data_IF_677020771398
#
_entry.id   IF_677020771398
#
_cell.length_a   1.000
_cell.length_b   1.000
_cell.length_c   1.000
_cell.angle_alpha   90.00
_cell.angle_beta   90.00
_cell.angle_gamma   90.00
#
_symmetry.space_group_name_H-M   'P 1'
#
loop_
_entity.id
_entity.type
_entity.pdbx_description
1 polymer ?
#
# COMPACT_ATOMS: atom_id res chain seq x y z
N UNK A 1 20.36 -60.28 14.42
CA UNK A 1 19.85 -61.44 14.98
C UNK A 1 18.20 -61.59 14.74
N UNK A 2 17.36 -61.92 13.85
CA UNK A 2 15.84 -62.23 13.73
C UNK A 2 16.09 -63.27 14.75
N UNK A 3 14.44 -63.80 14.88
CA UNK A 3 13.55 -63.90 14.38
C UNK A 3 12.05 -63.18 15.23
N UNK A 4 10.59 -63.19 15.04
CA UNK A 4 9.38 -64.14 14.88
C UNK A 4 9.17 -64.38 16.03
N UNK A 5 7.40 -64.46 15.93
CA UNK A 5 6.22 -64.83 15.01
C UNK A 5 5.07 -64.87 15.72
N UNK A 6 3.80 -63.93 14.79
CA UNK A 6 2.69 -64.78 14.86
C UNK A 6 1.81 -65.62 15.41
N UNK A 7 0.61 -64.98 15.66
CA UNK A 7 -0.57 -65.96 15.99
C UNK A 7 -2.00 -65.43 15.92
N UNK A 8 -2.30 -65.63 14.84
CA UNK A 8 -3.90 -65.76 14.55
C UNK A 8 -4.97 -66.08 15.69
N UNK A 9 -6.24 -65.54 15.11
CA UNK A 9 -7.25 -66.47 15.04
C UNK A 9 -8.88 -65.75 15.58
N UNK A 10 -9.57 -65.57 14.58
CA UNK A 10 -10.84 -66.15 14.57
C UNK A 10 -11.75 -66.37 15.76
N UNK A 11 -12.91 -65.90 15.54
CA UNK A 11 -14.24 -66.83 15.23
C UNK A 11 -14.99 -65.74 15.46
N UNK A 12 -16.12 -66.30 14.59
CA UNK A 12 -18.08 -65.84 14.22
C UNK A 12 -18.92 -65.89 15.19
N UNK A 13 -19.52 -64.74 15.40
CA UNK A 13 -20.81 -65.67 16.19
C UNK A 13 -22.04 -64.08 15.66
N UNK A 14 -22.70 -65.48 14.54
CA UNK A 14 -24.30 -64.15 14.07
C UNK A 14 -25.48 -64.57 15.25
N UNK A 15 -26.32 -63.53 15.31
CA UNK A 15 -27.34 -63.91 15.33
C UNK A 15 -28.17 -62.58 15.36
N UNK A 16 -29.44 -62.88 14.92
CA UNK A 16 -30.59 -61.89 14.13
C UNK A 16 -31.20 -61.56 14.64
N UNK A 17 -32.21 -60.35 14.03
CA UNK A 17 -33.37 -59.62 14.50
C UNK A 17 -34.02 -58.84 15.13
N UNK A 18 -34.23 -57.49 15.04
CA UNK A 18 -35.20 -56.93 15.09
C UNK A 18 -35.81 -55.63 14.61
N UNK A 19 -36.49 -55.92 13.73
CA UNK A 19 -37.23 -54.74 12.36
C UNK A 19 -37.61 -53.55 13.58
N UNK A 20 -37.69 -52.68 13.81
CA UNK A 20 -38.56 -51.74 14.47
C UNK A 20 -38.30 -50.30 13.45
N UNK A 21 -40.07 -50.56 12.61
CA UNK A 21 -40.02 -49.39 11.67
C UNK A 21 -40.37 -48.12 12.67
N UNK A 22 -38.92 -46.86 12.95
CA UNK A 22 -39.68 -45.67 13.23
C UNK A 22 -39.73 -44.89 12.14
N UNK A 23 -40.84 -44.34 11.93
CA UNK A 23 -40.91 -43.33 10.94
C UNK A 23 -40.50 -42.43 11.61
N UNK A 24 -39.53 -41.41 10.26
CA UNK A 24 -38.75 -40.67 10.81
C UNK A 24 -39.94 -39.20 9.92
N UNK A 25 -40.74 -38.29 10.78
CA UNK A 25 -41.13 -37.60 9.83
C UNK A 25 -40.31 -36.50 8.99
N UNK A 26 -40.01 -36.71 7.72
CA UNK A 26 -39.84 -35.95 6.75
C UNK A 26 -40.37 -34.28 6.64
N UNK A 27 -39.81 -33.38 7.44
CA UNK A 27 -39.44 -31.77 7.94
C UNK A 27 -38.07 -31.62 6.86
N UNK A 28 -38.17 -31.40 5.87
CA UNK A 28 -36.69 -31.18 5.33
C UNK A 28 -36.97 -30.29 3.98
N UNK A 29 -38.20 -30.23 2.92
CA UNK A 29 -38.87 -29.71 1.87
C UNK A 29 -39.23 -28.33 1.52
N UNK A 30 -39.42 -27.78 3.00
CA UNK A 30 -40.14 -26.63 2.58
C UNK A 30 -39.29 -25.37 2.34
N UNK A 31 -37.91 -25.33 3.19
CA UNK A 31 -36.72 -23.93 2.93
C UNK A 31 -36.17 -24.02 1.66
N UNK A 32 -35.88 -25.23 1.28
CA UNK A 32 -35.37 -24.94 -0.11
C UNK A 32 -36.17 -24.49 -1.46
N UNK A 33 -37.45 -25.08 -1.37
CA UNK A 33 -38.05 -24.32 -2.52
C UNK A 33 -38.42 -23.12 -2.21
N UNK A 34 -38.68 -22.46 -1.14
CA UNK A 34 -39.36 -21.15 -0.48
C UNK A 34 -37.80 -20.12 -1.20
N UNK A 35 -36.72 -21.24 -0.86
CA UNK A 35 -35.46 -19.81 -0.97
C UNK A 35 -35.14 -19.83 -2.44
N UNK A 36 -35.67 -21.12 -3.25
CA UNK A 36 -35.36 -21.02 -4.52
C UNK A 36 -36.24 -19.51 -5.29
N UNK A 37 -37.81 -19.68 -5.05
CA UNK A 37 -38.54 -19.00 -5.62
C UNK A 37 -38.27 -17.25 -5.19
N UNK A 38 -37.56 -17.30 -3.89
CA UNK A 38 -36.98 -15.65 -3.76
C UNK A 38 -35.69 -15.37 -4.15
N UNK A 39 -35.12 -16.05 -4.46
CA UNK A 39 -33.73 -15.96 -5.49
C UNK A 39 -34.54 -15.74 -6.88
N UNK A 40 -35.39 -17.02 -7.36
CA UNK A 40 -35.77 -16.63 -8.82
C UNK A 40 -36.51 -14.86 -8.97
N UNK A 41 -37.26 -14.34 -8.07
CA UNK A 41 -37.78 -13.13 -7.63
C UNK A 41 -36.63 -11.92 -7.54
N UNK A 42 -35.64 -12.34 -7.13
CA UNK A 42 -34.29 -11.26 -6.80
C UNK A 42 -34.51 -11.16 -8.33
N UNK A 43 -33.77 -12.25 -8.89
CA UNK A 43 -32.97 -12.35 -10.52
C UNK A 43 -34.03 -11.44 -11.24
N UNK A 44 -35.13 -11.57 -10.87
CA UNK A 44 -35.95 -10.65 -11.58
C UNK A 44 -36.16 -9.49 -11.69
N UNK A 45 -35.78 -9.15 -10.67
CA UNK A 45 -35.75 -7.77 -9.83
C UNK A 45 -34.20 -7.17 -10.52
N UNK A 46 -33.26 -7.90 -10.12
CA UNK A 46 -31.88 -7.43 -11.21
C UNK A 46 -31.99 -7.79 -12.29
N UNK A 47 -32.75 -7.97 -13.49
CA UNK A 47 -33.05 -7.99 -14.39
C UNK A 47 -33.71 -6.91 -14.75
N UNK A 48 -34.86 -6.18 -13.81
CA UNK A 48 -35.75 -5.07 -14.15
C UNK A 48 -34.59 -3.92 -13.87
N UNK A 49 -33.41 -3.77 -13.06
CA UNK A 49 -32.80 -2.94 -12.62
C UNK A 49 -31.66 -2.70 -13.65
N UNK A 50 -31.56 -3.79 -14.54
CA UNK A 50 -30.56 -3.53 -15.52
C UNK A 50 -30.69 -3.16 -16.92
N UNK A 51 -32.18 -2.95 -16.88
CA UNK A 51 -33.07 -2.59 -17.99
C UNK A 51 -32.96 -0.93 -17.67
N UNK A 52 -33.40 -0.74 -16.29
CA UNK A 52 -33.53 0.51 -15.79
C UNK A 52 -32.10 1.56 -15.77
N UNK A 53 -31.31 0.88 -15.90
CA UNK A 53 -29.54 1.71 -16.13
C UNK A 53 -29.51 1.64 -17.25
N UNK A 54 -29.76 0.93 -17.81
CA UNK A 54 -29.37 1.14 -19.41
C UNK A 54 -30.46 2.45 -20.19
N UNK A 55 -31.60 2.16 -19.68
CA UNK A 55 -32.70 3.09 -20.08
C UNK A 55 -32.16 4.61 -19.48
N UNK A 56 -31.79 4.83 -18.43
CA UNK A 56 -31.28 5.96 -17.62
C UNK A 56 -29.70 6.46 -18.45
N UNK A 57 -28.92 5.64 -18.67
CA UNK A 57 -27.64 6.11 -19.49
C UNK A 57 -27.83 6.05 -20.71
N UNK A 58 -29.10 5.76 -21.37
CA UNK A 58 -29.49 5.85 -22.57
C UNK A 58 -29.85 7.46 -22.90
N UNK A 59 -30.24 7.75 -21.59
CA UNK A 59 -30.65 9.57 -21.98
C UNK A 59 -30.06 10.34 -21.22
N UNK A 60 -29.31 10.32 -20.16
CA UNK A 60 -28.39 11.02 -19.43
C UNK A 60 -26.78 10.91 -19.75
N UNK A 61 -26.97 10.01 -20.48
CA UNK A 61 -25.21 9.70 -21.35
C UNK A 61 -24.33 9.71 -20.12
N UNK A 62 -25.04 9.03 -19.07
CA UNK A 62 -23.75 8.67 -17.90
C UNK A 62 -24.79 7.37 -17.04
N UNK A 63 -24.01 7.36 -15.96
CA UNK A 63 -24.85 6.10 -14.81
C UNK A 63 -25.32 7.41 -13.73
N UNK A 64 -26.65 6.47 -12.74
CA UNK A 64 -27.73 7.21 -11.92
C UNK A 64 -26.10 7.22 -10.68
N UNK A 65 -26.32 8.71 -10.04
CA UNK A 65 -25.71 8.54 -8.71
C UNK A 65 -25.78 7.73 -7.89
N UNK A 66 -26.85 7.12 -7.55
CA UNK A 66 -27.46 6.49 -6.90
C UNK A 66 -28.95 5.69 -7.69
N UNK A 67 -29.92 4.27 -6.94
CA UNK A 67 -30.89 3.49 -7.54
C UNK A 67 -32.30 4.47 -7.25
N UNK A 68 -32.44 5.28 -6.12
CA UNK A 68 -33.01 6.20 -6.31
C UNK A 68 -33.25 6.97 -7.57
N UNK A 69 -32.36 7.48 -7.84
CA UNK A 69 -32.38 8.45 -9.10
C UNK A 69 -32.83 7.90 -10.18
N UNK A 70 -33.36 6.47 -10.46
CA UNK A 70 -34.28 6.06 -11.70
C UNK A 70 -35.37 6.31 -10.42
N UNK A 71 -36.28 6.04 -10.01
CA UNK A 71 -37.71 6.34 -9.47
C UNK A 71 -37.99 7.52 -9.20
N UNK A 72 -39.71 7.69 -9.68
CA UNK A 72 -39.99 6.28 -10.63
C UNK A 72 -40.20 6.61 -12.26
N UNK A 73 -39.24 7.39 -12.62
CA UNK A 73 -39.20 7.47 -14.44
C UNK A 73 -38.41 6.37 -14.75
N UNK A 74 -37.69 5.37 -14.35
CA UNK A 74 -37.18 4.09 -14.96
C UNK A 74 -37.29 2.76 -14.10
N UNK A 75 -37.83 3.46 -12.52
CA UNK A 75 -38.25 2.16 -11.84
C UNK A 75 -39.24 2.33 -11.47
N UNK A 76 -40.87 1.90 -11.57
CA UNK A 76 -41.96 2.44 -11.42
C UNK A 76 -42.71 2.25 -9.63
N UNK A 77 -41.58 0.78 -9.07
CA UNK A 77 -42.03 -0.01 -8.38
C UNK A 77 -40.72 0.19 -7.66
N UNK A 78 -40.78 0.81 -6.50
CA UNK A 78 -39.51 1.14 -5.53
C UNK A 78 -39.64 -0.26 -4.52
N UNK A 79 -40.82 -1.16 -4.57
CA UNK A 79 -40.53 -2.69 -3.82
C UNK A 79 -39.84 -3.00 -5.18
N UNK A 80 -39.36 -3.14 -5.98
CA UNK A 80 -38.32 -3.66 -6.75
C UNK A 80 -37.07 -3.32 -6.66
N UNK A 81 -36.87 -2.95 -5.38
CA UNK A 81 -35.57 -2.63 -5.08
C UNK A 81 -35.10 -3.03 -4.01
N UNK A 82 -35.90 -3.71 -3.15
CA UNK A 82 -36.11 -4.64 -2.18
C UNK A 82 -35.88 -6.31 -2.42
N UNK A 83 -35.01 -6.85 -2.13
CA UNK A 83 -34.98 -7.88 -2.10
C UNK A 83 -36.18 -9.15 -1.09
N UNK A 84 -36.24 -10.03 -1.71
CA UNK A 84 -37.26 -10.64 -1.42
C UNK A 84 -37.08 -11.07 0.15
N UNK A 85 -36.23 -11.88 0.45
CA UNK A 85 -35.67 -12.25 1.35
C UNK A 85 -35.10 -11.05 2.67
N UNK A 86 -35.00 -9.83 2.37
CA UNK A 86 -35.05 -8.43 3.14
C UNK A 86 -36.75 -8.18 3.29
N UNK A 87 -37.45 -8.21 2.46
CA UNK A 87 -38.59 -8.19 2.94
C UNK A 87 -39.34 -9.25 4.29
N UNK A 88 -38.70 -10.59 4.37
CA UNK A 88 -39.08 -11.33 5.42
C UNK A 88 -38.26 -11.10 6.53
N UNK A 89 -37.07 -10.64 6.23
CA UNK A 89 -36.17 -10.57 7.30
C UNK A 89 -35.71 -9.45 7.82
N UNK A 90 -35.99 -8.39 7.36
CA UNK A 90 -35.67 -7.00 7.73
C UNK A 90 -34.69 -7.00 7.95
N UNK A 91 -33.60 -7.28 7.48
CA UNK A 91 -32.01 -7.47 7.58
C UNK A 91 -31.57 -6.88 6.01
N UNK A 92 -30.96 -5.66 6.55
CA UNK A 92 -30.14 -5.05 5.03
C UNK A 92 -28.75 -5.07 5.02
N UNK A 93 -28.18 -5.38 4.23
CA UNK A 93 -26.55 -5.40 4.48
C UNK A 93 -25.98 -4.39 3.24
N UNK A 94 -25.85 -3.10 3.37
CA UNK A 94 -24.87 -2.30 2.73
C UNK A 94 -23.59 -1.92 2.81
N UNK A 95 -22.77 -2.81 3.24
CA UNK A 95 -21.31 -2.23 3.37
C UNK A 95 -20.62 -0.73 3.78
N UNK A 96 -21.92 0.13 3.82
CA UNK A 96 -21.26 1.49 4.30
C UNK A 96 -21.69 1.96 3.09
N UNK A 97 -22.54 1.54 1.91
CA UNK A 97 -23.04 2.38 0.70
C UNK A 97 -24.49 2.47 0.93
N UNK A 98 -25.18 3.22 1.20
CA UNK A 98 -26.57 3.36 1.44
C UNK A 98 -26.98 4.70 0.86
N UNK A 99 -27.69 4.31 0.32
CA UNK A 99 -28.72 5.12 -0.85
C UNK A 99 -29.04 6.34 0.03
N UNK A 100 -29.27 7.40 0.38
CA UNK A 100 -29.42 8.65 0.67
C UNK A 100 -30.86 8.63 0.83
N UNK A 101 -31.94 8.02 -0.23
CA UNK A 101 -33.13 8.75 -0.58
C UNK A 101 -34.25 7.61 -0.25
N UNK A 102 -33.64 6.34 -0.70
CA UNK A 102 -34.46 5.12 -0.12
C UNK A 102 -33.86 4.16 0.31
N UNK A 103 -34.13 3.29 0.93
CA UNK A 103 -33.90 2.36 1.62
C UNK A 103 -33.43 1.51 0.25
N UNK A 104 -32.76 0.34 0.08
CA UNK A 104 -32.46 -0.49 -0.83
C UNK A 104 -31.96 -1.79 -0.45
N UNK A 105 -32.23 -2.94 -0.95
CA UNK A 105 -31.74 -4.09 -0.61
C UNK A 105 -30.55 -4.29 -1.39
N UNK A 106 -30.22 -3.49 -2.23
CA UNK A 106 -29.13 -4.18 -3.66
C UNK A 106 -28.40 -3.11 -3.56
N UNK A 107 -26.90 -2.93 -3.65
CA UNK A 107 -25.70 -2.32 -3.53
C UNK A 107 -25.39 -2.08 -4.52
N UNK A 108 -25.46 -1.15 -4.94
CA UNK A 108 -24.87 -0.37 -6.44
C UNK A 108 -23.47 0.57 -6.14
N UNK A 109 -23.17 -0.39 -6.92
CA UNK A 109 -21.01 -0.06 -7.02
C UNK A 109 -20.82 1.00 -7.74
N UNK A 110 -21.37 1.66 -8.61
CA UNK A 110 -21.32 3.09 -9.15
C UNK A 110 -21.99 4.30 -8.13
N UNK A 111 -21.97 3.84 -6.92
CA UNK A 111 -22.36 4.96 -6.18
C UNK A 111 -21.71 6.39 -5.81
N UNK A 112 -22.24 7.28 -6.36
CA UNK A 112 -20.89 8.67 -5.82
C UNK A 112 -20.98 8.75 -4.63
N UNK A 113 -20.08 8.09 -3.86
CA UNK A 113 -19.72 8.12 -2.50
C UNK A 113 -18.39 7.85 -2.57
N UNK A 114 -17.69 8.13 -1.18
CA UNK A 114 -16.17 8.05 -1.26
C UNK A 114 -16.41 6.39 -1.21
N UNK A 115 -15.35 5.88 -1.14
CA UNK A 115 -14.89 4.25 -0.99
C UNK A 115 -14.48 3.89 0.47
N UNK A 116 -15.30 3.10 0.82
CA UNK A 116 -14.82 2.76 1.99
C UNK A 116 -13.71 2.94 2.66
N UNK A 117 -13.41 3.60 4.23
CA UNK A 117 -12.58 3.54 4.52
C UNK A 117 -11.55 2.15 5.08
N UNK A 118 -11.95 0.76 4.95
CA UNK A 118 -11.58 -0.36 4.52
C UNK A 118 -10.66 -0.71 3.77
N UNK A 119 -10.75 0.15 2.40
CA UNK A 119 -10.14 0.17 1.45
C UNK A 119 -8.82 1.24 1.19
N UNK A 120 -8.10 0.63 1.52
CA UNK A 120 -6.65 1.72 1.22
C UNK A 120 -6.12 2.80 0.07
N UNK A 121 -6.03 3.86 0.43
CA UNK A 121 -5.78 4.71 -0.70
C UNK A 121 -7.77 5.32 -1.37
N UNK A 122 -8.57 4.58 -0.71
CA UNK A 122 -9.82 4.79 -1.55
C UNK A 122 -10.41 6.10 -1.01
N UNK A 123 -10.19 6.52 0.64
CA UNK A 123 -11.01 7.75 0.75
C UNK A 123 -11.00 9.52 -0.11
N UNK A 124 -10.49 9.16 -1.20
CA UNK A 124 -10.38 10.67 -1.83
C UNK A 124 -10.78 10.11 -3.56
N UNK A 125 -11.13 8.83 -3.81
CA UNK A 125 -12.14 8.71 -4.55
C UNK A 125 -13.45 7.83 -4.30
N UNK A 126 -14.47 8.19 -5.12
CA UNK A 126 -16.23 7.67 -5.67
C UNK A 126 -16.11 6.00 -5.63
N UNK A 127 -16.87 5.49 -4.97
CA UNK A 127 -17.17 3.86 -5.41
C UNK A 127 -16.93 4.07 -7.26
N UNK A 128 -17.85 4.90 -7.69
CA UNK A 128 -18.08 4.85 -9.11
C UNK A 128 -16.99 5.43 -10.00
N UNK A 129 -15.61 5.91 -9.29
CA UNK A 129 -14.48 5.90 -9.67
C UNK A 129 -13.83 4.78 -9.90
N UNK A 130 -13.72 4.33 -8.57
CA UNK A 130 -13.28 3.07 -8.43
C UNK A 130 -13.13 1.51 -9.42
N UNK A 131 -14.90 1.33 -9.35
CA UNK A 131 -15.55 0.70 -10.69
C UNK A 131 -15.39 1.20 -11.54
N UNK A 132 -15.12 1.89 -12.46
CA UNK A 132 -14.42 2.74 -13.73
C UNK A 132 -13.50 2.33 -13.98
N UNK A 133 -12.45 2.23 -13.07
CA UNK A 133 -10.74 1.92 -13.22
C UNK A 133 -10.84 0.05 -12.65
N UNK A 134 -11.64 -0.67 -12.52
CA UNK A 134 -11.94 -1.92 -12.66
C UNK A 134 -12.21 -2.57 -13.53
N UNK A 135 -13.40 -1.70 -14.38
CA UNK A 135 -13.71 -1.67 -15.66
C UNK A 135 -12.86 -1.78 -16.43
N UNK A 136 -11.57 -0.95 -16.79
CA UNK A 136 -10.71 -1.36 -17.71
C UNK A 136 -10.13 -2.38 -17.76
N UNK A 137 -10.29 -3.49 -16.51
CA UNK A 137 -9.19 -4.42 -16.35
C UNK A 137 -10.16 -5.50 -16.70
N UNK A 138 -11.12 -5.62 -16.03
CA UNK A 138 -12.03 -7.09 -15.91
C UNK A 138 -12.98 -6.40 -16.82
N UNK A 139 -13.50 -5.53 -17.95
CA UNK A 139 -14.30 -5.37 -19.00
C UNK A 139 -15.78 -5.27 -18.43
N UNK A 140 -16.73 -5.77 -19.37
CA UNK A 140 -18.19 -5.63 -19.16
C UNK A 140 -18.59 -6.91 -18.05
N UNK A 141 -18.05 -7.69 -17.49
CA UNK A 141 -17.82 -8.44 -16.47
C UNK A 141 -17.81 -7.71 -15.10
N UNK A 142 -17.54 -7.15 -14.63
CA UNK A 142 -17.64 -5.57 -13.51
C UNK A 142 -19.10 -5.83 -12.96
N UNK A 143 -19.36 -6.13 -11.84
CA UNK A 143 -20.55 -5.77 -11.24
C UNK A 143 -20.92 -4.36 -11.23
N UNK A 144 -22.05 -4.24 -11.24
CA UNK A 144 -23.09 -3.35 -11.17
C UNK A 144 -23.61 -3.24 -10.00
N UNK A 145 -24.40 -4.44 -9.76
CA UNK A 145 -25.16 -4.67 -8.71
C UNK A 145 -25.39 -5.37 -8.44
N UNK A 146 -25.50 -5.35 -6.64
CA UNK A 146 -25.15 -6.61 -5.88
C UNK A 146 -26.25 -7.22 -4.82
N UNK A 147 -26.72 -8.52 -4.88
CA UNK A 147 -27.52 -9.15 -3.60
C UNK A 147 -26.60 -9.72 -2.95
N UNK A 148 -26.46 -9.64 -1.46
CA UNK A 148 -25.50 -9.80 -0.86
C UNK A 148 -26.47 -11.26 0.22
N UNK A 149 -28.26 -10.80 -0.19
CA UNK A 149 -29.17 -11.65 0.54
C UNK A 149 -29.70 -12.81 0.36
N UNK A 150 -28.44 -13.65 -0.68
CA UNK A 150 -28.67 -14.96 -1.17
C UNK A 150 -27.12 -15.12 -1.01
N UNK A 151 -26.93 -16.98 -0.93
CA UNK A 151 -25.78 -17.31 -1.13
C UNK A 151 -25.56 -18.66 -2.31
N UNK A 152 -24.92 -18.65 -3.29
CA UNK A 152 -23.98 -17.51 -3.56
C UNK A 152 -24.53 -16.27 -3.70
N UNK A 153 -23.74 -15.18 -3.64
CA UNK A 153 -23.91 -13.81 -3.98
C UNK A 153 -24.47 -13.20 -5.29
N UNK A 154 -25.52 -12.60 -5.53
CA UNK A 154 -25.83 -12.35 -6.93
C UNK A 154 -25.10 -11.31 -7.62
N UNK A 155 -24.32 -11.30 -8.44
CA UNK A 155 -23.89 -9.68 -9.21
C UNK A 155 -24.54 -10.03 -10.34
N UNK A 156 -25.25 -8.81 -10.83
CA UNK A 156 -25.26 -8.09 -11.88
C UNK A 156 -24.81 -7.63 -12.45
N UNK A 157 -23.58 -7.83 -13.91
CA UNK A 157 -22.87 -6.91 -14.10
C UNK A 157 -22.96 -6.25 -15.71
N UNK A 158 -22.13 -5.30 -16.06
CA UNK A 158 -22.15 -4.61 -17.25
C UNK A 158 -22.54 -5.26 -18.71
N UNK A 159 -22.45 -6.18 -18.84
CA UNK A 159 -22.96 -7.40 -19.63
C UNK A 159 -24.54 -7.98 -19.59
N UNK A 160 -25.14 -7.63 -18.74
CA UNK A 160 -26.78 -8.23 -18.78
C UNK A 160 -26.31 -9.52 -18.19
N UNK A 161 -25.46 -10.08 -17.14
CA UNK A 161 -25.60 -11.56 -17.00
C UNK A 161 -25.39 -11.20 -15.14
N UNK A 162 -26.17 -12.37 -14.48
CA UNK A 162 -25.80 -12.78 -13.26
C UNK A 162 -24.64 -13.69 -13.01
N UNK A 163 -23.97 -12.90 -12.27
CA UNK A 163 -22.63 -14.12 -11.73
C UNK A 163 -22.89 -14.34 -10.70
N UNK A 164 -22.58 -15.75 -10.07
CA UNK A 164 -22.51 -15.84 -8.84
C UNK A 164 -20.98 -16.22 -8.37
N UNK A 165 -21.04 -15.64 -6.90
CA UNK A 165 -20.17 -16.16 -6.16
C UNK A 165 -19.72 -15.68 -4.57
N UNK A 166 -18.89 -16.09 -4.05
CA UNK A 166 -18.83 -15.85 -2.64
C UNK A 166 -18.85 -14.91 -1.85
N UNK A 167 -18.27 -13.60 -2.87
CA UNK A 167 -18.25 -12.53 -2.39
C UNK A 167 -18.42 -11.01 -3.53
N UNK A 168 -17.29 -10.76 -3.50
CA UNK A 168 -17.37 -9.44 -5.00
C UNK A 168 -16.29 -10.76 -6.29
N UNK A 169 -17.77 -11.30 -6.67
CA UNK A 169 -17.26 -11.93 -7.99
C UNK A 169 -15.85 -11.51 -8.41
N UNK A 170 -15.58 -10.50 -9.10
CA UNK A 170 -14.49 -10.09 -9.77
C UNK A 170 -13.64 -10.45 -8.80
N UNK A 171 -13.19 -10.47 -8.06
CA UNK A 171 -11.80 -11.11 -7.43
C UNK A 171 -11.27 -12.44 -7.27
N UNK A 172 -12.79 -13.10 -7.61
CA UNK A 172 -12.68 -14.94 -7.82
C UNK A 172 -11.97 -14.44 -9.39
N UNK A 173 -12.06 -14.05 -10.40
CA UNK A 173 -11.48 -13.91 -11.69
C UNK A 173 -9.85 -14.46 -11.66
N UNK A 174 -9.45 -15.59 -12.43
CA UNK A 174 -8.79 -16.30 -12.37
C UNK A 174 -7.31 -15.49 -13.39
N UNK A 175 -7.73 -14.83 -14.36
CA UNK A 175 -7.27 -13.97 -15.10
C UNK A 175 -6.99 -12.39 -14.41
N UNK A 176 -7.22 -11.93 -13.76
CA UNK A 176 -6.40 -10.62 -12.82
C UNK A 176 -6.31 -10.83 -11.56
N UNK A 177 -4.96 -10.36 -10.94
CA UNK A 177 -4.65 -10.28 -9.73
C UNK A 177 -5.91 -9.80 -8.87
N UNK A 178 -6.52 -9.88 -7.49
CA UNK A 178 -7.08 -9.45 -6.62
C UNK A 178 -6.97 -8.37 -6.72
N UNK A 179 -5.29 -8.19 -6.26
CA UNK A 179 -4.94 -7.13 -5.40
C UNK A 179 -4.45 -5.58 -6.46
N UNK A 180 -4.66 -6.34 -8.21
CA UNK A 180 -4.87 -5.48 -8.77
C UNK A 180 -6.27 -4.37 -9.03
N UNK A 181 -6.80 -5.24 -8.68
CA UNK A 181 -8.51 -4.38 -8.83
C UNK A 181 -8.57 -3.39 -6.95
N UNK A 182 -7.77 -3.10 -6.37
CA UNK A 182 -7.80 -2.65 -5.00
C UNK A 182 -7.77 -0.90 -5.53
N UNK A 183 -8.21 -0.01 -4.67
CA UNK A 183 -7.98 1.50 -5.12
C UNK A 183 -6.50 1.67 -4.92
N UNK A 184 -5.79 1.13 -4.02
CA UNK A 184 -4.46 1.47 -3.51
C UNK A 184 -3.75 1.38 -5.11
N UNK A 185 -3.79 0.07 -5.86
CA UNK A 185 -2.80 -0.15 -7.02
C UNK A 185 -3.76 0.91 -8.38
N UNK A 186 -4.95 0.72 -8.24
CA UNK A 186 -5.87 1.50 -9.46
C UNK A 186 -5.91 3.11 -9.08
N UNK A 187 -5.79 3.23 -8.45
CA UNK A 187 -5.14 4.97 -7.83
C UNK A 187 -3.53 5.22 -7.64
N UNK A 188 -2.56 4.35 -7.75
CA UNK A 188 -1.66 4.79 -7.38
C UNK A 188 -0.44 5.66 -7.58
N UNK A 189 -0.58 6.01 -9.05
CA UNK A 189 -0.29 7.54 -9.53
C UNK A 189 -0.60 8.01 -9.25
N UNK A 190 -2.05 8.57 -8.68
CA UNK A 190 -2.64 9.33 -8.05
C UNK A 190 -1.89 10.13 -6.73
N UNK A 191 -2.08 8.55 -6.29
CA UNK A 191 -1.66 8.96 -4.62
C UNK A 191 -0.39 9.11 -4.63
N UNK A 192 0.80 8.72 -5.30
CA UNK A 192 1.68 9.01 -5.09
C UNK A 192 1.93 10.67 -5.96
N UNK A 193 1.73 11.10 -6.85
CA UNK A 193 1.70 12.65 -6.93
C UNK A 193 0.98 13.41 -5.84
N UNK A 194 0.07 12.97 -5.50
CA UNK A 194 -0.79 13.63 -3.80
C UNK A 194 0.26 13.68 -3.20
N UNK A 195 1.13 12.20 -2.70
CA UNK A 195 2.18 11.96 -1.67
C UNK A 195 3.34 12.93 -1.68
N UNK A 196 3.81 13.15 -2.90
CA UNK A 196 4.66 13.84 -3.72
C UNK A 196 4.27 15.11 -3.25
N UNK A 197 3.37 15.84 -3.72
CA UNK A 197 3.14 17.47 -3.21
C UNK A 197 2.79 17.76 -2.10
N UNK A 198 2.38 17.17 -1.41
CA UNK A 198 2.18 17.49 0.18
C UNK A 198 3.48 17.23 0.78
N UNK A 199 4.53 16.18 0.46
CA UNK A 199 5.81 15.81 0.81
C UNK A 199 6.69 17.00 0.47
N UNK A 200 6.57 17.90 -0.53
CA UNK A 200 7.42 18.93 -1.34
C UNK A 200 6.90 19.83 0.00
N UNK A 201 5.37 20.37 0.12
CA UNK A 201 4.91 21.62 0.77
C UNK A 201 5.54 21.26 2.41
N UNK A 202 5.82 20.46 2.83
CA UNK A 202 6.11 20.56 4.55
C UNK A 202 7.68 20.14 4.44
N UNK A 203 9.14 20.52 2.85
CA UNK A 203 10.22 20.37 3.26
C UNK A 203 10.68 22.54 2.70
N UNK A 204 11.37 22.86 3.72
CA UNK A 204 11.71 23.99 3.86
C UNK A 204 12.58 24.32 2.53
N UNK A 205 12.38 25.82 2.14
CA UNK A 205 12.67 25.63 0.87
C UNK A 205 14.70 26.18 1.33
N UNK A 206 15.60 26.23 0.45
CA UNK A 206 16.64 26.26 0.21
C UNK A 206 16.84 27.90 0.85
N UNK A 207 18.04 28.26 1.59
CA UNK A 207 18.05 29.40 1.85
C UNK A 207 19.09 29.57 0.63
N UNK A 208 19.17 30.84 -0.24
CA UNK A 208 19.53 31.43 -1.32
C UNK A 208 21.28 31.58 -0.74
N UNK A 209 21.52 31.82 0.30
CA UNK A 209 22.71 32.01 0.78
C UNK A 209 23.38 30.73 1.49
N UNK A 210 22.96 29.71 1.12
CA UNK A 210 23.82 28.56 1.74
C UNK A 210 24.91 27.92 0.99
N UNK A 211 25.88 28.28 1.56
CA UNK A 211 27.50 27.71 0.72
C UNK A 211 27.21 26.48 -0.34
N UNK A 212 27.81 27.08 -1.36
CA UNK A 212 28.14 25.67 -2.48
C UNK A 212 28.53 24.25 -1.89
N UNK A 213 29.20 24.36 -1.10
CA UNK A 213 29.81 22.95 -0.30
C UNK A 213 29.06 22.47 -0.13
N UNK A 214 27.70 23.15 0.48
CA UNK A 214 26.38 22.03 1.12
C UNK A 214 25.83 21.40 -0.06
N UNK A 215 25.93 20.93 -1.02
CA UNK A 215 24.97 20.13 -2.35
C UNK A 215 23.98 20.57 -1.92
N UNK A 216 23.18 20.73 -2.58
CA UNK A 216 21.53 21.01 -2.82
C UNK A 216 20.65 19.93 -3.53
N UNK A 217 20.08 19.36 -2.52
CA UNK A 217 18.98 17.91 -2.52
C UNK A 217 17.75 18.34 -2.89
N UNK A 218 17.59 19.54 -2.60
CA UNK A 218 15.95 20.06 -2.91
C UNK A 218 15.50 19.16 -4.25
N UNK A 219 15.73 18.92 -5.25
CA UNK A 219 14.81 17.67 -6.33
C UNK A 219 14.98 16.65 -6.15
N UNK A 220 15.71 16.55 -5.17
CA UNK A 220 15.55 14.48 -5.04
C UNK A 220 14.98 14.46 -3.68
N UNK A 221 14.65 15.44 -2.83
CA UNK A 221 13.86 15.02 -1.70
C UNK A 221 12.62 14.20 -1.63
N UNK A 222 12.04 13.40 -1.06
CA UNK A 222 11.15 12.03 -1.35
C UNK A 222 10.31 11.84 -0.12
N UNK A 223 10.74 12.69 0.89
CA UNK A 223 10.13 12.58 1.93
C UNK A 223 10.52 13.66 3.08
N UNK A 224 9.75 14.74 3.91
CA UNK A 224 10.18 15.51 4.78
C UNK A 224 10.26 14.86 6.33
N UNK A 225 11.10 15.55 6.77
CA UNK A 225 11.71 15.25 7.85
C UNK A 225 10.77 15.19 9.14
N UNK A 226 9.55 15.55 9.29
CA UNK A 226 8.43 15.72 9.91
C UNK A 226 7.15 14.41 9.24
N UNK A 227 7.79 13.64 8.20
CA UNK A 227 6.60 12.35 7.70
C UNK A 227 7.41 11.46 8.35
N UNK A 228 6.54 10.19 8.89
CA UNK A 228 6.87 8.58 9.20
C UNK A 228 6.67 7.96 7.99
N UNK A 229 8.13 8.08 7.28
CA UNK A 229 8.04 7.25 6.08
C UNK A 229 8.27 5.95 5.57
N UNK A 230 8.98 5.50 7.10
CA UNK A 230 9.14 3.92 7.16
C UNK A 230 8.11 3.07 7.37
N UNK A 231 6.63 3.53 7.02
CA UNK A 231 6.30 2.10 6.84
C UNK A 231 6.07 1.17 6.14
N UNK A 232 5.61 -0.06 6.85
CA UNK A 232 5.51 -1.22 6.30
C UNK A 232 4.53 -1.84 5.87
N UNK A 233 3.15 -1.21 6.33
CA UNK A 233 1.97 -1.71 6.01
C UNK A 233 1.20 -0.17 6.70
N UNK A 234 -0.39 -0.34 6.22
CA UNK A 234 -1.14 1.08 6.41
C UNK A 234 -1.65 0.76 7.82
N UNK A 235 -1.71 0.15 8.59
CA UNK A 235 -2.29 -0.12 10.20
C UNK A 235 -0.70 0.29 11.09
N UNK A 236 0.10 0.71 10.55
CA UNK A 236 1.68 1.30 11.58
C UNK A 236 0.96 2.35 11.77
N UNK A 237 -0.02 2.82 13.52
CA UNK A 237 -0.59 4.19 13.34
C UNK A 237 0.56 4.78 13.48
N UNK A 238 2.10 5.12 14.05
CA UNK A 238 2.87 5.88 14.15
C UNK A 238 4.42 5.30 13.48
N UNK A 239 4.85 6.09 12.66
CA UNK A 239 5.96 5.76 12.25
C UNK A 239 7.27 6.46 12.73
N UNK A 240 8.38 6.00 13.03
CA UNK A 240 9.33 7.13 13.31
C UNK A 240 9.50 8.38 12.44
N UNK A 241 10.15 9.76 13.05
CA UNK A 241 9.94 10.32 11.91
C UNK A 241 11.65 11.45 12.60
N UNK A 242 11.76 12.66 11.68
CA UNK A 242 13.04 13.22 12.41
C UNK A 242 12.64 14.52 12.92
N UNK A 243 11.35 14.71 12.87
CA UNK A 243 11.25 16.10 13.71
C UNK A 243 12.05 16.81 14.44
N UNK A 244 12.36 15.90 15.10
CA UNK A 244 13.22 16.38 16.68
C UNK A 244 15.00 16.85 15.59
N UNK A 245 15.32 16.31 14.75
CA UNK A 245 16.63 16.72 13.91
C UNK A 245 16.31 18.60 13.51
N UNK A 246 17.23 19.32 14.26
CA UNK A 246 17.31 20.85 13.99
C UNK A 246 17.79 20.84 12.11
N UNK A 247 16.17 21.83 11.67
CA UNK A 247 16.63 22.51 10.25
C UNK A 247 17.69 23.36 9.60
N UNK A 248 17.70 23.60 8.63
CA UNK A 248 18.69 24.32 8.03
C UNK A 248 20.01 23.96 8.42
N UNK A 249 21.18 24.88 8.35
CA UNK A 249 22.41 24.33 8.23
C UNK A 249 22.90 24.14 9.65
N UNK A 250 23.56 22.83 10.20
CA UNK A 250 23.96 22.26 11.49
C UNK A 250 24.39 21.84 11.19
N UNK A 251 25.92 21.82 12.22
CA UNK A 251 27.18 21.33 12.75
C UNK A 251 26.77 19.52 13.39
N UNK A 252 27.06 18.90 12.49
CA UNK A 252 26.68 17.43 12.71
C UNK A 252 27.75 16.48 12.50
N UNK A 253 28.26 15.97 13.66
CA UNK A 253 29.54 14.88 13.51
C UNK A 253 30.91 15.91 13.44
N UNK A 254 31.23 17.32 13.50
CA UNK A 254 32.01 18.20 12.70
C UNK A 254 31.78 19.20 11.82
N UNK A 255 30.92 18.26 10.54
CA UNK A 255 30.30 19.29 9.52
C UNK A 255 29.82 19.94 9.43
N UNK A 256 29.41 20.79 8.67
CA UNK A 256 28.20 21.40 8.54
C UNK A 256 26.98 20.79 7.05
N UNK A 257 26.13 20.68 7.46
CA UNK A 257 25.01 20.13 6.71
C UNK A 257 23.75 20.69 6.24
N UNK A 258 23.19 20.96 5.22
CA UNK A 258 21.80 21.81 5.22
C UNK A 258 20.59 20.58 5.36
N UNK A 259 20.24 20.29 6.57
CA UNK A 259 19.24 19.30 6.87
C UNK A 259 18.14 19.94 6.66
N UNK A 260 17.10 19.52 5.67
CA UNK A 260 15.80 19.78 4.97
C UNK A 260 14.34 19.18 4.71
N UNK A 261 14.91 17.96 4.34
CA UNK A 261 14.48 16.74 3.78
C UNK A 261 15.21 15.37 3.85
N UNK A 262 14.91 14.33 3.12
CA UNK A 262 15.44 13.55 2.90
C UNK A 262 15.60 12.66 1.37
N UNK A 263 16.21 11.91 0.99
CA UNK A 263 16.06 11.27 -0.02
C UNK A 263 15.99 9.57 0.37
N UNK A 264 15.07 8.84 0.66
CA UNK A 264 14.88 7.63 1.22
C UNK A 264 15.02 7.02 -0.12
N UNK A 265 15.68 5.53 -0.66
CA UNK A 265 15.64 4.69 -1.45
C UNK A 265 14.97 3.27 -1.48
N UNK A 266 14.56 2.54 -1.93
CA UNK A 266 13.59 0.98 -1.96
C UNK A 266 14.40 0.31 -1.36
N UNK A 267 13.81 -0.88 -0.74
CA UNK A 267 14.28 -1.82 -0.15
C UNK A 267 13.35 -2.84 -0.31
N UNK A 268 13.49 -4.54 -0.01
CA UNK A 268 12.83 -5.78 0.09
C UNK A 268 12.06 -5.25 1.28
N UNK A 269 12.55 -4.49 2.60
CA UNK A 269 11.37 -4.63 3.67
C UNK A 269 10.82 -3.01 3.51
N UNK A 270 10.88 -1.90 2.48
CA UNK A 270 9.95 -1.09 2.03
C UNK A 270 9.10 -1.31 0.71
N UNK A 271 8.28 -2.29 1.17
CA UNK A 271 7.13 -3.03 0.05
C UNK A 271 6.04 -1.78 -0.90
N UNK A 272 6.59 -1.05 -0.51
CA UNK A 272 5.69 0.48 -1.38
C UNK A 272 6.86 0.93 -2.53
N UNK A 273 6.30 0.39 -3.88
CA UNK A 273 6.75 1.34 -4.98
C UNK A 273 7.12 2.66 -4.96
N UNK A 274 6.37 3.22 -3.98
CA UNK A 274 6.53 4.70 -4.09
C UNK A 274 8.20 4.94 -3.78
N UNK A 275 9.20 4.79 -3.44
CA UNK A 275 10.46 4.95 -3.12
C UNK A 275 11.60 4.48 -4.59
N UNK A 276 12.49 5.11 -4.77
CA UNK A 276 13.02 5.12 -6.35
C UNK A 276 14.52 4.10 -5.91
N UNK A 277 15.04 3.09 -6.40
CA UNK A 277 16.15 2.27 -6.36
C UNK A 277 17.04 2.86 -6.39
N UNK A 278 17.27 4.28 -6.98
CA UNK A 278 18.46 5.59 -6.93
C UNK A 278 18.19 6.84 -7.24
N UNK A 279 19.01 7.70 -7.06
CA UNK A 279 18.81 9.20 -7.21
C UNK A 279 19.92 9.56 -7.86
N UNK A 280 19.86 9.91 -8.95
CA UNK A 280 21.32 10.00 -10.64
C UNK A 280 21.41 11.58 -10.45
N UNK A 281 22.53 11.58 -10.99
CA UNK A 281 22.66 13.21 -11.10
C UNK A 281 22.73 14.06 -10.33
N UNK A 282 22.75 14.17 -8.97
CA UNK A 282 22.88 15.03 -7.97
C UNK A 282 24.57 15.68 -7.55
N UNK A 283 24.07 16.81 -8.64
CA UNK A 283 25.16 18.02 -9.17
C UNK A 283 25.82 18.82 -8.13
N UNK A 284 27.34 18.25 -8.13
CA UNK A 284 28.03 18.75 -7.11
C UNK A 284 29.06 19.99 -7.68
N UNK A 285 29.21 20.05 -8.98
CA UNK A 285 29.61 21.00 -9.35
C UNK A 285 31.33 21.72 -8.78
N UNK A 286 31.96 21.06 -8.33
CA UNK A 286 33.24 21.60 -7.36
C UNK A 286 34.07 20.40 -6.90
N UNK A 287 35.40 21.17 -6.81
CA UNK A 287 36.47 20.21 -6.17
C UNK A 287 36.23 20.19 -4.69
N UNK A 288 36.49 18.81 -4.35
CA UNK A 288 36.71 18.49 -2.70
C UNK A 288 38.01 17.92 -2.51
N UNK A 289 38.23 17.88 -1.47
CA UNK A 289 38.99 17.07 -1.06
C UNK A 289 38.26 15.66 0.04
N UNK A 290 37.71 16.01 0.56
CA UNK A 290 36.19 14.88 0.92
C UNK A 290 35.12 15.33 0.91
N UNK A 291 34.50 13.85 0.55
CA UNK A 291 32.84 14.52 0.59
C UNK A 291 32.23 13.78 1.50
N UNK A 292 31.37 14.47 2.38
CA UNK A 292 30.57 13.97 3.80
C UNK A 292 29.05 13.91 3.43
N UNK A 293 28.72 12.78 4.00
CA UNK A 293 27.16 12.13 4.15
C UNK A 293 26.44 11.68 5.12
N UNK A 294 25.58 12.82 5.35
CA UNK A 294 24.99 12.48 6.46
C UNK A 294 23.39 11.64 6.01
N UNK A 295 23.63 10.43 6.49
CA UNK A 295 22.60 9.64 6.32
C UNK A 295 22.28 8.18 7.48
N UNK A 296 21.45 7.36 7.26
CA UNK A 296 21.47 5.81 7.88
C UNK A 296 20.42 5.09 6.82
N UNK A 297 20.38 4.04 7.89
CA UNK A 297 19.27 2.88 7.02
C UNK A 297 18.39 2.53 8.48
N UNK A 298 17.44 2.20 7.39
CA UNK A 298 16.30 1.20 8.41
C UNK A 298 16.26 -0.50 8.43
N UNK A 299 15.97 -1.02 9.57
CA UNK A 299 16.10 -2.31 9.70
C UNK A 299 17.45 -2.72 9.37
N UNK A 300 18.10 -3.68 10.63
CA UNK A 300 19.37 -4.33 10.77
C UNK A 300 19.26 -5.27 10.06
N UNK A 301 20.83 -5.61 9.61
CA UNK A 301 20.99 -6.78 8.72
C UNK A 301 22.75 -6.85 9.36
N UNK A 302 23.55 -8.15 8.92
CA UNK A 302 24.77 -8.51 9.14
C UNK A 302 25.74 -8.13 8.89
N UNK A 303 26.85 -7.52 9.79
CA UNK A 303 27.84 -6.57 9.76
C UNK A 303 28.33 -7.08 8.08
N UNK A 304 28.75 -5.74 7.54
CA UNK A 304 29.53 -6.09 6.00
C UNK A 304 28.81 -6.36 5.50
N UNK A 305 26.76 -6.25 5.27
CA UNK A 305 26.01 -6.20 4.57
C UNK A 305 26.24 -4.83 3.69
N UNK A 306 25.76 -5.05 1.99
CA UNK A 306 26.19 -3.94 1.20
C UNK A 306 24.72 -2.94 1.31
N UNK A 307 24.71 -1.68 1.98
CA UNK A 307 23.58 -0.63 2.10
C UNK A 307 23.06 0.23 0.96
N UNK A 308 23.86 0.41 0.55
CA UNK A 308 24.00 1.49 -0.70
C UNK A 308 25.30 1.84 -1.13
N UNK A 309 25.31 2.13 -2.37
CA UNK A 309 26.50 3.03 -3.13
C UNK A 309 26.01 4.67 -3.67
N UNK A 310 27.21 5.14 -2.82
CA UNK A 310 27.47 6.53 -3.97
C UNK A 310 28.69 6.23 -4.59
N UNK A 311 28.07 6.80 -6.12
CA UNK A 311 29.22 6.50 -7.58
C UNK A 311 29.37 8.34 -7.78
N UNK A 312 30.72 8.68 -7.33
CA UNK A 312 31.51 9.98 -7.78
C UNK A 312 31.53 9.94 -9.12
N UNK A 313 31.40 11.20 -10.05
CA UNK A 313 31.53 11.25 -11.52
C UNK A 313 32.48 12.08 -11.86
N UNK A 314 33.78 12.62 -12.35
CA UNK A 314 34.42 13.31 -11.81
C UNK A 314 34.71 13.88 -13.50
N UNK A 315 35.11 15.26 -13.49
CA UNK A 315 35.38 16.17 -14.81
C UNK A 315 35.99 15.62 -16.06
N UNK A 316 37.08 14.51 -15.54
CA UNK A 316 38.01 13.69 -16.42
C UNK A 316 37.68 12.69 -17.19
N UNK A 317 35.92 12.15 -16.78
CA UNK A 317 35.49 10.84 -16.80
C UNK A 317 35.74 9.60 -15.79
N UNK A 318 36.54 9.90 -15.01
CA UNK A 318 36.94 9.02 -14.08
C UNK A 318 35.59 8.91 -13.42
N UNK A 319 35.56 7.43 -12.64
CA UNK A 319 34.24 7.72 -11.82
C UNK A 319 34.63 6.94 -10.20
N UNK A 320 33.87 6.77 -9.32
CA UNK A 320 34.61 6.57 -7.91
C UNK A 320 33.52 5.81 -7.16
N UNK A 321 33.75 4.63 -6.99
CA UNK A 321 32.56 4.16 -6.21
C UNK A 321 32.47 3.92 -4.70
N UNK A 322 31.92 4.79 -4.26
CA UNK A 322 31.57 4.22 -2.29
C UNK A 322 30.68 3.61 -1.85
N UNK A 323 30.91 2.25 -1.56
CA UNK A 323 30.08 1.31 -0.88
C UNK A 323 30.38 1.52 0.50
N UNK A 324 28.80 1.62 0.92
CA UNK A 324 27.97 2.14 2.36
C UNK A 324 28.07 0.53 3.06
N UNK A 325 28.44 0.26 3.89
CA UNK A 325 28.55 -1.56 4.63
C UNK A 325 27.65 -1.17 6.20
N UNK A 326 26.71 -2.07 6.40
CA UNK A 326 25.80 -1.94 7.60
C UNK A 326 27.01 -2.27 9.15
N UNK A 327 27.33 -1.47 9.96
CA UNK A 327 28.16 -2.30 10.67
C UNK A 327 29.19 -1.22 10.86
N UNK A 328 29.80 -0.87 9.88
CA UNK A 328 30.66 -0.17 9.40
C UNK A 328 30.61 1.09 9.34
N UNK A 329 29.59 1.76 8.77
CA UNK A 329 29.34 2.82 7.91
C UNK A 329 28.13 3.67 8.69
N UNK A 330 26.70 2.59 8.69
CA UNK A 330 25.71 3.02 9.24
C UNK A 330 25.07 1.48 10.04
N UNK A 331 24.28 1.82 11.14
CA UNK A 331 23.51 0.77 11.65
C UNK A 331 21.90 1.51 11.30
N UNK A 332 21.28 0.61 11.78
CA UNK A 332 19.16 1.02 11.82
C UNK A 332 19.84 2.02 12.52
N UNK A 333 18.87 3.06 12.10
CA UNK A 333 18.48 4.48 12.40
C UNK A 333 17.58 4.25 14.05
N UNK A 334 17.50 3.46 14.35
CA UNK A 334 16.09 2.79 15.56
C UNK A 334 17.40 2.49 16.42
N UNK A 335 18.11 2.67 17.41
CA UNK A 335 18.80 2.21 18.20
C UNK A 335 18.46 1.05 19.02
N UNK A 336 17.92 0.21 18.30
CA UNK A 336 18.28 -1.37 19.08
C UNK A 336 19.02 -1.78 19.61
N UNK A 337 20.65 -1.41 19.56
CA UNK A 337 21.97 -1.89 19.82
C UNK A 337 22.39 -0.97 20.70
N UNK A 338 23.58 -1.06 21.75
CA UNK A 338 24.60 -0.17 22.50
C UNK A 338 25.34 0.79 21.07
N UNK A 339 25.22 2.16 20.81
CA UNK A 339 25.36 2.93 20.08
C UNK A 339 26.97 2.35 19.08
N UNK A 340 27.03 2.20 18.19
CA UNK A 340 28.48 2.00 17.34
C UNK A 340 29.62 2.60 17.67
N UNK A 341 31.02 1.58 17.79
CA UNK A 341 31.85 2.81 18.02
C UNK A 341 32.43 3.77 16.92
N UNK A 342 32.75 4.97 16.96
CA UNK A 342 33.02 5.87 15.84
C UNK A 342 34.51 5.17 15.36
N UNK A 343 34.03 5.27 13.92
CA UNK A 343 35.30 5.00 13.41
C UNK A 343 36.14 6.03 12.18
N UNK A 344 37.30 5.87 11.63
CA UNK A 344 37.71 6.56 11.20
C UNK A 344 37.24 8.02 9.91
N UNK A 345 36.74 6.85 9.16
CA UNK A 345 35.12 7.24 7.87
C UNK A 345 34.12 7.47 8.33
N UNK A 346 33.77 7.12 9.57
CA UNK A 346 32.04 7.01 10.13
C UNK A 346 32.14 7.07 11.63
N UNK A 347 31.08 8.46 11.70
CA UNK A 347 30.76 8.62 13.31
C UNK A 347 29.22 9.04 13.26
N UNK A 348 28.94 8.31 14.75
CA UNK A 348 27.54 9.37 14.53
C UNK A 348 27.31 10.70 15.33
N UNK A 349 26.60 11.12 14.07
CA UNK A 349 26.65 13.08 13.71
C UNK A 349 25.35 13.32 14.75
N UNK A 350 24.34 12.49 15.13
CA UNK A 350 23.27 13.48 15.57
C UNK A 350 22.73 11.81 15.86
N UNK A 351 22.48 12.11 17.32
CA UNK A 351 21.73 11.58 18.66
C UNK A 351 20.40 12.10 19.10
N UNK A 352 19.04 11.64 18.67
CA UNK A 352 18.19 12.01 19.26
C UNK A 352 16.60 11.27 19.18
N UNK A 353 15.32 11.56 19.68
CA UNK A 353 14.59 10.92 20.07
C UNK A 353 13.07 11.64 18.42
N UNK A 354 12.53 10.14 18.49
CA UNK A 354 10.86 10.44 17.78
C UNK A 354 10.01 10.82 18.81
N UNK A 355 9.62 11.82 18.43
CA UNK A 355 8.21 12.41 19.38
C UNK A 355 6.91 11.08 18.87
N UNK A 356 7.15 11.04 17.33
CA UNK A 356 5.59 9.58 17.33
C UNK A 356 5.69 8.49 18.58
N UNK A 357 6.91 8.52 18.95
CA UNK A 357 7.18 7.12 20.17
C UNK A 357 7.31 7.38 21.78
N UNK A 358 6.91 9.10 21.62
CA UNK A 358 6.75 9.79 23.01
C UNK A 358 8.36 9.48 23.55
N UNK A 359 9.26 10.02 22.66
CA UNK A 359 10.62 10.53 23.17
C UNK A 359 11.34 8.80 23.60
N UNK A 360 10.72 7.91 23.50
CA UNK A 360 11.20 6.84 24.10
C UNK A 360 11.68 6.05 23.26
N UNK A 361 11.80 6.29 21.99
CA UNK A 361 12.78 5.45 20.51
C UNK A 361 14.04 6.50 20.52
N UNK A 362 15.21 6.10 20.61
CA UNK A 362 16.29 6.88 20.49
C UNK A 362 16.57 6.61 18.84
N UNK A 363 16.95 7.62 17.90
CA UNK A 363 17.27 7.28 16.55
C UNK A 363 18.93 7.89 16.33
N UNK A 364 19.30 7.56 15.40
CA UNK A 364 20.68 7.91 15.17
C UNK A 364 21.02 8.34 13.66
N UNK A 365 21.43 9.22 13.03
CA UNK A 365 22.20 9.80 11.78
C UNK A 365 24.11 9.59 12.19
N UNK A 366 24.46 9.44 10.77
CA UNK A 366 25.77 8.97 11.05
C UNK A 366 26.60 10.13 9.58
N UNK A 367 27.78 10.37 10.16
CA UNK A 367 28.28 11.10 8.89
C UNK A 367 29.65 10.28 8.70
N UNK A 368 29.28 9.47 7.27
CA UNK A 368 30.09 9.00 6.59
C UNK A 368 31.07 9.81 5.79
N UNK A 369 32.92 9.72 5.50
CA UNK A 369 33.33 10.40 4.77
C UNK A 369 33.81 9.46 3.47
N UNK A 370 33.84 10.03 2.33
CA UNK A 370 35.02 9.51 1.24
C UNK A 370 36.02 10.72 0.90
N UNK A 371 36.84 9.92 0.95
CA UNK A 371 38.39 10.55 0.16
C UNK A 371 38.37 10.93 -0.80
N UNK A 372 38.27 11.80 -1.45
CA UNK A 372 38.43 12.06 -2.53
C UNK A 372 40.29 11.74 -2.99
N UNK A 373 40.68 11.11 -4.21
CA UNK A 373 41.66 10.37 -4.31
C UNK A 373 42.18 11.09 -5.48
N UNK A 374 41.54 12.14 -6.33
CA UNK A 374 41.97 13.30 -7.62
C UNK A 374 40.97 14.81 -6.92
N UNK A 375 41.89 14.91 -6.09
CA UNK A 375 40.97 16.40 -5.36
C UNK A 375 41.10 17.15 -5.91
N UNK A 376 42.27 17.42 -6.79
CA UNK A 376 42.38 18.80 -8.00
C UNK A 376 41.05 18.30 -9.27
N UNK A 377 40.38 17.11 -9.53
CA UNK A 377 39.35 16.93 -10.25
C UNK A 377 37.87 17.69 -9.70
N UNK A 378 37.26 18.36 -10.54
CA UNK A 378 35.87 18.39 -10.21
C UNK A 378 34.92 17.15 -9.83
N UNK A 379 34.34 17.41 -9.17
CA UNK A 379 33.32 16.03 -9.25
C UNK A 379 32.03 16.82 -9.81
N UNK A 380 31.40 16.66 -10.94
CA UNK A 380 30.90 16.94 -11.12
C UNK A 380 28.96 16.59 -11.17
N UNK A 381 29.18 14.92 -10.86
CA UNK A 381 27.78 14.29 -9.84
C UNK A 381 27.92 13.60 -9.06
N UNK A 382 26.99 13.46 -8.31
CA UNK A 382 26.93 12.03 -7.36
C UNK A 382 25.47 11.27 -7.54
N UNK A 383 25.64 9.72 -8.68
CA UNK A 383 24.84 8.95 -7.91
C UNK A 383 24.83 7.90 -7.01
N UNK A 384 23.41 7.77 -6.01
CA UNK A 384 22.83 7.39 -5.29
C UNK A 384 21.78 6.41 -5.16
N UNK A 385 22.98 5.11 -4.95
CA UNK A 385 21.92 3.89 -5.31
C UNK A 385 22.11 2.80 -4.61
N UNK A 386 20.85 2.46 -4.11
CA UNK A 386 20.41 1.42 -3.20
C UNK A 386 20.75 -0.17 -3.76
N UNK A 387 20.83 -0.53 -2.83
CA UNK A 387 21.82 -2.26 -3.00
C UNK A 387 20.38 -3.29 -2.59
N UNK A 388 19.11 -2.71 -2.95
CA UNK A 388 18.18 -3.32 -2.64
C UNK A 388 17.74 -5.11 -1.94
N UNK A 389 18.70 -4.69 -1.00
CA UNK A 389 18.42 -5.60 0.00
C UNK A 389 17.87 -5.55 1.16
N UNK A 390 17.37 -5.63 2.49
CA UNK A 390 16.62 -5.71 3.73
C UNK A 390 16.81 -4.17 4.05
N UNK A 391 17.86 -3.44 4.25
CA UNK A 391 18.31 -2.25 4.55
C UNK A 391 18.01 -1.64 3.66
N UNK A 392 16.71 -0.49 4.36
CA UNK A 392 16.32 0.94 3.39
C UNK A 392 16.90 2.27 3.74
N UNK A 393 18.17 2.62 2.91
CA UNK A 393 19.30 3.40 3.21
C UNK A 393 18.56 4.80 2.68
N UNK A 394 18.85 5.57 3.59
CA UNK A 394 18.67 7.40 3.48
C UNK A 394 19.42 7.89 3.46
N UNK A 395 19.11 9.52 2.91
CA UNK A 395 19.90 10.51 2.58
C UNK A 395 19.47 11.48 2.97
N UNK A 396 19.77 12.63 4.23
CA UNK A 396 19.69 13.83 4.46
C UNK A 396 20.48 14.73 4.19
N UNK A 397 21.61 15.20 4.19
CA UNK A 397 22.63 16.22 3.29
C UNK A 397 23.48 15.68 2.78
N UNK A 398 24.43 16.42 1.77
CA UNK A 398 25.53 16.23 1.08
C UNK A 398 26.43 17.41 1.37
N UNK A 399 28.08 17.20 2.14
CA UNK A 399 29.11 18.65 2.12
C UNK A 399 30.18 17.91 1.81
N UNK A 400 30.45 18.36 0.38
CA UNK A 400 31.66 18.57 -0.23
C UNK A 400 32.69 19.78 0.53
N UNK A 401 33.96 19.52 1.26
CA UNK A 401 34.75 20.10 1.71
C UNK A 401 35.94 20.10 1.25
N UNK A 402 35.90 21.25 0.94
CA UNK A 402 36.90 22.12 -0.46
C UNK A 402 38.65 21.51 0.25
N UNK A 403 39.51 21.79 -0.85
CA UNK A 403 40.72 21.74 -0.19
C UNK A 403 41.43 22.16 0.58
#
# INVERSE_FOLDING_TARGET
>A
MKPCLLLKSRISAILSLLIASLLVPTQGLSAAEAGASDREICEKNLGALYKAIQAYRAEKKDLPAWLSDMVPKYIKDPNSLICPVVKKTGAVTTFGIEDPKISTAYLFEFAETPVPGAFQGGSQHTMKEWKQRQMGLVGSKIPMVRCHHHQPVLNLSFDGRIYEGQGAWEFELQEVDPQDLSPARLFAAEIAVNATAKTQAEIPPRDPKTPASLVDLSSFYNAALTEGWHKTGPSEPTANDLSSLPRGIQKLGGVDFDTRGLIQLGSRKLAHPKFPNSAKDIKVDQKAARVHFLHSTGWSAPDGTPVATYIMHLANGHTHEFTILYGEHVTDWVAWQPRPKDRDNSVVAWAGTSPATGGQTTLNLFRTQWINPEPDQTITSIDYVASNLDPAPFLIAITAEPK
#
